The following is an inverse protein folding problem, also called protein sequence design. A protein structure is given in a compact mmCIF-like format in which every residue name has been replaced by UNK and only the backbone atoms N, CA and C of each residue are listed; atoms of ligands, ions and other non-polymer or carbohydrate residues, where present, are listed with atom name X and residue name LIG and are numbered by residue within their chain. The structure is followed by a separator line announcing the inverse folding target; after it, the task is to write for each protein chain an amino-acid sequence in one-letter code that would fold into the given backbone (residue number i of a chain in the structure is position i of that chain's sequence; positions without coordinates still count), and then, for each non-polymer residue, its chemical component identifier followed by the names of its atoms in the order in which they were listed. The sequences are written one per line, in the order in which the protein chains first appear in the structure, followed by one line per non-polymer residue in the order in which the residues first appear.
data_IF_670310175147
#
_entry.id   IF_670310175147
#
_cell.length_a   1.000
_cell.length_b   1.000
_cell.length_c   1.000
_cell.angle_alpha   90.00
_cell.angle_beta   90.00
_cell.angle_gamma   90.00
#
_symmetry.space_group_name_H-M   'P 1'
#
loop_
_entity.id
_entity.type
_entity.pdbx_description
1 polymer ?
#
# COMPACT_ATOMS: atom_id res chain seq x y z
N UNK A 1 1.32 -10.48 16.34
CA UNK A 1 1.99 -9.63 15.60
C UNK A 1 2.93 -9.05 16.42
N UNK A 2 4.12 -8.86 16.09
CA UNK A 2 5.51 -7.93 16.75
C UNK A 2 5.76 -7.09 15.67
N UNK A 3 5.41 -5.66 16.22
CA UNK A 3 5.44 -4.79 15.48
C UNK A 3 6.93 -3.77 15.16
N UNK A 4 8.10 -4.45 15.74
CA UNK A 4 9.19 -4.54 15.81
C UNK A 4 9.16 -4.83 13.51
N UNK A 5 8.64 -6.15 13.83
CA UNK A 5 9.27 -6.56 12.06
C UNK A 5 8.09 -5.80 10.93
N UNK A 6 7.89 -4.53 11.54
CA UNK A 6 6.81 -3.92 10.32
C UNK A 6 7.89 -2.88 9.74
N UNK A 7 7.71 -2.35 8.52
CA UNK A 7 8.58 -1.01 7.76
C UNK A 7 7.65 0.28 8.91
N UNK A 8 8.77 1.55 8.28
CA UNK A 8 8.05 2.60 8.90
C UNK A 8 7.04 3.28 8.37
N UNK A 9 7.11 2.50 6.76
CA UNK A 9 5.62 2.87 6.04
C UNK A 9 4.25 2.39 6.09
N UNK A 10 4.83 0.94 6.57
CA UNK A 10 3.58 0.21 7.27
C UNK A 10 3.29 0.55 8.65
N UNK A 11 4.12 0.86 9.68
CA UNK A 11 3.61 1.73 10.84
C UNK A 11 2.77 2.91 10.82
N UNK A 12 3.67 4.10 9.59
CA UNK A 12 2.98 4.88 9.19
C UNK A 12 1.27 4.58 8.66
N UNK A 13 0.68 3.70 7.96
CA UNK A 13 -0.42 3.39 7.72
C UNK A 13 -1.54 2.86 8.30
N UNK A 14 -1.25 2.26 9.76
CA UNK A 14 -1.65 2.16 10.71
C UNK A 14 -2.00 3.23 11.46
N UNK A 15 -0.92 4.14 12.03
CA UNK A 15 -1.39 5.35 12.40
C UNK A 15 -2.30 6.03 12.09
N UNK A 16 -2.18 6.26 10.65
CA UNK A 16 -3.05 7.06 10.05
C UNK A 16 -4.46 6.64 9.71
N UNK A 17 -4.80 5.33 9.27
CA UNK A 17 -5.76 4.25 9.51
C UNK A 17 -6.10 4.66 10.69
N UNK A 18 -5.86 4.63 12.50
CA UNK A 18 -5.99 4.79 13.44
C UNK A 18 -6.87 6.69 13.27
N UNK A 19 -6.22 7.38 12.80
CA UNK A 19 -6.41 9.00 12.82
C UNK A 19 -7.23 8.92 11.84
N UNK A 20 -8.10 8.76 10.69
CA UNK A 20 -8.92 8.10 9.85
C UNK A 20 -10.13 8.34 10.78
N UNK A 21 -9.65 6.71 11.22
CA UNK A 21 -11.14 6.18 12.10
C UNK A 21 -11.92 7.41 13.69
N UNK A 22 -11.12 7.70 13.74
CA UNK A 22 -11.25 9.26 14.85
C UNK A 22 -11.44 10.42 14.11
N UNK A 23 -11.22 11.06 13.10
CA UNK A 23 -11.71 11.53 12.10
C UNK A 23 -13.45 11.93 11.96
N UNK A 24 -13.18 10.31 11.63
CA UNK A 24 -14.67 10.47 10.68
C UNK A 24 -15.80 9.77 11.89
N UNK A 25 -15.30 9.60 13.62
CA UNK A 25 -16.46 9.29 15.04
C UNK A 25 -16.63 7.71 14.39
N UNK A 26 -15.40 6.64 14.03
CA UNK A 26 -15.35 5.49 14.39
C UNK A 26 -15.23 4.69 15.14
N UNK A 27 -15.88 3.91 16.05
CA UNK A 27 -15.20 3.27 17.11
C UNK A 27 -14.01 2.22 16.83
N UNK A 28 -14.34 2.11 15.60
CA UNK A 28 -12.83 0.71 15.05
C UNK A 28 -12.36 0.98 13.57
N UNK A 29 -11.08 1.10 13.44
CA UNK A 29 -10.40 0.63 12.67
C UNK A 29 -10.89 -0.39 11.63
N UNK A 30 -11.64 -0.02 10.38
CA UNK A 30 -12.17 -1.03 9.71
C UNK A 30 -11.03 -0.91 8.70
N UNK A 31 -11.64 -1.86 7.30
CA UNK A 31 -10.85 -2.19 6.52
C UNK A 31 -10.31 -0.72 5.19
N UNK A 32 -12.05 0.34 5.60
CA UNK A 32 -11.90 1.25 4.04
C UNK A 32 -10.32 2.16 4.74
N UNK A 33 -10.75 2.43 6.17
CA UNK A 33 -9.57 3.32 6.70
C UNK A 33 -8.01 3.46 6.41
N UNK A 34 -7.92 1.50 6.76
CA UNK A 34 -6.64 1.46 6.26
C UNK A 34 -6.35 0.60 4.74
N UNK A 35 -7.41 0.88 3.77
CA UNK A 35 -7.01 0.82 2.44
C UNK A 35 -6.73 2.95 2.01
N UNK A 36 -7.62 3.58 2.21
CA UNK A 36 -7.55 4.76 2.51
C UNK A 36 -6.25 5.33 3.01
N UNK A 37 -6.15 5.16 4.22
CA UNK A 37 -4.45 5.26 5.12
C UNK A 37 -3.66 5.21 3.88
N UNK A 38 -3.78 3.65 3.05
CA UNK A 38 -2.15 3.09 2.40
C UNK A 38 -2.22 3.68 0.82
N UNK A 39 -2.98 4.47 0.50
CA UNK A 39 -3.63 5.22 -0.41
C UNK A 39 -2.68 6.51 -0.43
N UNK A 40 -3.50 6.98 0.68
CA UNK A 40 -3.00 8.50 0.96
C UNK A 40 -1.34 8.93 1.41
N UNK A 41 -0.69 7.86 1.36
CA UNK A 41 1.19 7.99 2.21
C UNK A 41 1.45 8.45 1.23
N UNK A 42 2.45 9.46 1.57
CA UNK A 42 3.49 10.82 0.83
C UNK A 42 4.43 9.63 0.23
N UNK A 43 4.67 9.81 -1.09
CA UNK A 43 5.52 8.47 -1.60
C UNK A 43 5.19 7.35 -1.64
N UNK A 44 3.98 6.60 -1.26
CA UNK A 44 3.48 5.46 -0.73
C UNK A 44 3.78 4.64 -2.28
N UNK A 45 4.11 3.61 -1.99
CA UNK A 45 4.37 2.68 -2.79
C UNK A 45 2.95 2.08 -3.52
N UNK A 46 1.99 2.12 -2.38
CA UNK A 46 0.43 1.67 -3.48
C UNK A 46 0.31 2.12 -4.44
N UNK A 47 0.06 4.03 -4.20
CA UNK A 47 -0.35 4.87 -4.65
C UNK A 47 0.83 3.90 -6.67
N UNK A 48 2.03 4.38 -6.45
CA UNK A 48 2.94 3.92 -7.83
C UNK A 48 2.28 2.67 -8.28
N UNK A 49 1.84 1.71 -7.08
CA UNK A 49 1.54 0.15 -7.88
C UNK A 49 0.25 0.31 -9.01
N UNK A 50 -0.37 1.23 -8.72
CA UNK A 50 -1.87 1.18 -9.32
C UNK A 50 -1.64 1.96 -10.52
N UNK A 51 -0.87 3.61 -10.26
CA UNK A 51 -0.81 3.91 -11.39
C UNK A 51 0.02 3.06 -12.71
N UNK A 52 0.86 1.98 -11.94
CA UNK A 52 1.67 1.34 -13.12
C UNK A 52 0.39 0.19 -13.45
N UNK A 53 -0.59 -0.01 -12.61
CA UNK A 53 -1.70 -1.18 -13.20
C UNK A 53 -2.61 -0.43 -14.31
N UNK A 54 -2.66 1.12 -14.53
CA UNK A 54 -3.50 1.83 -15.30
C UNK A 54 -4.66 2.57 -14.53
N UNK A 55 -4.47 2.42 -13.43
CA UNK A 55 -5.57 2.51 -12.10
C UNK A 55 -5.47 4.31 -11.66
N UNK A 56 -6.61 4.98 -12.34
CA UNK A 56 -6.66 6.52 -12.12
C UNK A 56 -6.71 6.54 -9.82
N UNK A 57 -4.97 6.61 -9.95
CA UNK A 57 -5.24 6.89 -8.37
C UNK A 57 -6.21 7.96 -7.67
N UNK A 58 -6.50 9.05 -7.92
CA UNK A 58 -6.99 10.28 -7.60
C UNK A 58 -8.76 9.55 -7.18
N UNK A 59 -9.01 8.57 -8.25
CA UNK A 59 -10.25 8.34 -8.41
C UNK A 59 -10.43 6.86 -7.59
N UNK A 60 -9.50 6.21 -7.08
CA UNK A 60 -9.73 5.31 -6.41
C UNK A 60 -9.39 5.56 -5.12
N UNK A 61 -8.58 6.38 -4.98
CA UNK A 61 -8.62 7.22 -3.19
C UNK A 61 -9.99 7.60 -3.49
N UNK A 62 -10.54 8.56 -3.82
CA UNK A 62 -11.76 9.11 -3.42
C UNK A 62 -12.79 7.93 -3.37
N UNK A 63 -13.07 6.87 -4.37
CA UNK A 63 -13.74 5.58 -3.77
C UNK A 63 -13.40 5.05 -2.38
N UNK A 64 -12.42 4.92 -2.02
CA UNK A 64 -11.75 4.80 -0.75
C UNK A 64 -12.12 5.61 0.08
N UNK A 65 -12.07 6.68 0.33
CA UNK A 65 -12.55 7.37 1.07
C UNK A 65 -14.09 7.68 1.26
N UNK A 66 -14.87 7.43 0.09
CA UNK A 66 -16.40 6.92 0.19
C UNK A 66 -16.71 5.92 1.03
N UNK A 67 -16.12 4.51 1.12
CA UNK A 67 -16.35 3.78 1.76
C UNK A 67 -16.37 4.39 3.40
N UNK A 68 -14.85 4.42 3.74
CA UNK A 68 -14.77 5.17 4.89
C UNK A 68 -16.26 6.42 5.33
N UNK A 69 -16.94 7.26 4.38
CA UNK A 69 -17.81 8.10 4.66
C UNK A 69 -19.30 7.70 5.09
N UNK A 70 -19.16 6.33 4.48
CA UNK A 70 -20.50 5.44 4.53
C UNK A 70 -20.62 4.61 5.66
N UNK A 71 -19.11 4.55 6.83
CA UNK A 71 -19.22 4.07 7.72
C UNK A 71 -20.39 3.91 8.72
N UNK A 72 -20.87 3.35 9.81
CA UNK A 72 -21.47 3.74 11.09
C UNK A 72 -20.26 4.07 11.50
N UNK A 73 -21.42 5.81 11.91
CA UNK A 73 -20.85 6.99 12.67
C UNK A 73 -21.47 7.05 14.29
N UNK A 74 -20.66 7.00 15.19
CA UNK A 74 -20.95 6.81 16.58
C UNK A 74 -21.77 8.18 17.41
N UNK A 75 -22.98 8.53 17.15
CA UNK A 75 -23.44 9.65 18.14
C UNK A 75 -23.24 9.52 19.60
N UNK A 76 -22.09 10.54 20.78
CA UNK A 76 -21.74 9.91 21.89
C UNK A 76 -23.47 10.34 22.45
N UNK A 77 -23.29 8.94 23.01
CA UNK A 77 -24.76 8.85 24.47
C UNK A 77 -24.00 7.56 24.82
N UNK A 78 -23.37 8.24 25.86
CA UNK A 78 -22.59 7.11 27.12
C UNK A 78 -21.25 6.12 27.37
N UNK A 79 -21.23 7.07 28.36
CA UNK A 79 -19.75 6.27 29.02
C UNK A 79 -18.52 5.71 28.29
N UNK A 80 -18.23 6.27 27.31
CA UNK A 80 -16.90 6.06 26.91
C UNK A 80 -15.44 6.57 27.44
N UNK A 81 -14.84 5.58 27.41
CA UNK A 81 -13.06 6.57 27.17
C UNK A 81 -13.11 7.03 25.93
N UNK A 82 -13.02 8.47 26.06
CA UNK A 82 -12.60 9.38 24.79
C UNK A 82 -11.03 9.06 24.56
N UNK A 83 -11.14 8.46 22.68
CA UNK A 83 -9.63 8.52 22.46
C UNK A 83 -9.20 7.40 22.02
N UNK A 84 -10.23 5.98 22.97
CA UNK A 84 -9.50 4.70 22.46
C UNK A 84 -10.60 4.26 20.94
N UNK A 85 -9.63 3.63 19.90
CA UNK A 85 -10.02 3.06 18.57
C UNK A 85 -9.96 1.48 18.38
N UNK A 86 -10.26 0.72 18.30
CA UNK A 86 -10.42 -0.70 18.46
C UNK A 86 -9.90 -0.78 16.80
N UNK A 87 -8.82 -2.00 16.81
CA UNK A 87 -8.91 -2.79 15.63
C UNK A 87 -9.73 -3.85 15.21
N UNK A 88 -10.57 -3.66 14.11
CA UNK A 88 -11.53 -4.42 13.73
C UNK A 88 -11.11 -5.95 13.50
N UNK A 89 -11.85 -6.96 13.96
CA UNK A 89 -11.56 -8.22 13.76
C UNK A 89 -10.78 -8.76 11.50
N UNK A 90 -11.78 -7.60 11.30
CA UNK A 90 -11.14 -7.84 9.41
C UNK A 90 -9.74 -7.53 9.06
N UNK A 91 -9.35 -6.71 9.74
CA UNK A 91 -8.24 -5.73 9.51
C UNK A 91 -7.34 -6.46 10.37
N UNK A 92 -7.41 -6.92 11.72
CA UNK A 92 -6.42 -7.87 12.30
C UNK A 92 -6.15 -8.78 11.75
N UNK A 93 -7.14 -9.86 10.41
CA UNK A 93 -6.45 -11.01 9.71
C UNK A 93 -6.07 -10.49 8.41
N UNK A 94 -5.95 -9.42 7.99
CA UNK A 94 -4.77 -8.93 6.95
C UNK A 94 -3.92 -8.41 7.63
N UNK A 95 -3.58 -7.67 8.76
CA UNK A 95 -2.31 -7.52 9.57
C UNK A 95 -1.67 -8.82 9.64
N UNK A 96 -2.48 -10.34 10.01
CA UNK A 96 -1.92 -11.24 10.23
C UNK A 96 -1.01 -12.16 8.84
N UNK A 97 -2.21 -11.46 7.73
CA UNK A 97 -2.04 -12.54 6.33
C UNK A 97 -0.80 -11.65 5.87
N UNK A 98 -0.60 -10.40 5.96
CA UNK A 98 0.53 -9.60 5.67
C UNK A 98 2.00 -10.03 5.85
N UNK A 99 1.81 -10.48 7.35
CA UNK A 99 3.14 -11.67 7.52
C UNK A 99 3.29 -13.11 6.88
N UNK A 100 2.17 -13.51 6.99
CA UNK A 100 2.45 -14.99 5.79
C UNK A 100 3.05 -14.56 4.56
N UNK A 101 2.26 -13.63 3.94
CA UNK A 101 2.79 -12.96 2.78
C UNK A 101 4.21 -12.43 2.58
N UNK A 102 4.46 -11.93 3.76
CA UNK A 102 5.89 -11.23 3.61
C UNK A 102 7.64 -12.27 3.66
N UNK A 103 6.60 -13.90 4.61
CA UNK A 103 7.30 -14.95 4.90
C UNK A 103 7.58 -15.91 3.69
N UNK A 104 6.41 -15.92 2.97
CA UNK A 104 6.48 -16.33 1.77
C UNK A 104 7.25 -15.68 0.60
N UNK A 105 7.14 -14.14 0.63
CA UNK A 105 8.41 -13.46 -0.55
C UNK A 105 9.74 -13.47 0.28
N UNK A 106 9.91 -14.31 1.40
CA UNK A 106 11.56 -14.49 2.37
C UNK A 106 11.72 -12.72 2.45
N UNK A 107 10.91 -12.11 2.85
CA UNK A 107 11.00 -10.59 3.46
C UNK A 107 11.36 -10.85 4.75
N UNK A 108 12.06 -9.83 5.12
CA UNK A 108 12.44 -9.52 6.85
C UNK A 108 11.49 -8.79 7.37
N UNK A 109 10.99 -7.90 6.58
CA UNK A 109 9.88 -6.91 7.30
C UNK A 109 8.72 -7.05 6.46
N UNK A 110 7.66 -6.71 6.92
CA UNK A 110 6.32 -6.66 6.83
C UNK A 110 6.24 -4.87 6.13
N UNK A 111 6.71 -4.97 4.66
CA UNK A 111 6.03 -3.86 4.44
C UNK A 111 4.78 -3.85 3.65
N UNK A 112 4.43 -2.53 2.96
CA UNK A 112 3.01 -1.75 2.46
C UNK A 112 2.65 -2.84 1.53
N UNK A 113 3.20 -3.50 0.79
CA UNK A 113 2.94 -4.19 -0.35
C UNK A 113 2.30 -5.58 -0.10
N UNK A 114 2.70 -6.12 1.16
CA UNK A 114 2.26 -7.11 2.24
C UNK A 114 0.74 -6.98 2.61
N UNK A 115 0.80 -5.98 3.00
CA UNK A 115 -0.44 -5.34 3.90
C UNK A 115 -1.50 -5.06 2.44
N UNK A 116 -1.60 -4.43 1.66
CA UNK A 116 -2.38 -4.08 0.19
C UNK A 116 -2.68 -5.57 -0.04
N UNK A 117 -1.83 -6.66 -0.36
CA UNK A 117 -1.73 -8.10 -0.76
C UNK A 117 -3.22 -8.51 0.17
N UNK A 118 -2.45 -8.33 1.87
CA UNK A 118 -3.27 -8.99 2.24
C UNK A 118 -4.45 -8.81 2.54
N UNK A 119 -4.74 -7.57 2.35
CA UNK A 119 -6.18 -6.84 2.46
C UNK A 119 -6.96 -6.97 1.05
N UNK A 120 -6.39 -7.48 0.04
CA UNK A 120 -7.31 -8.08 -1.22
C UNK A 120 -7.73 -9.35 -0.98
N UNK A 121 -6.63 -9.83 -0.09
CA UNK A 121 -7.17 -11.42 0.29
C UNK A 121 -8.19 -11.85 1.57
N UNK A 122 -8.14 -10.97 2.37
CA UNK A 122 -8.93 -10.47 3.15
C UNK A 122 -9.73 -10.06 3.29
N UNK A 123 -10.15 -9.18 2.04
CA UNK A 123 -11.35 -8.04 1.93
C UNK A 123 -12.94 -8.72 2.37
N UNK A 124 -13.04 -7.36 2.72
CA UNK A 124 -14.49 -7.69 3.30
C UNK A 124 -15.62 -7.22 2.02
N UNK A 125 -16.96 -7.93 2.18
CA UNK A 125 -17.73 -7.60 1.27
C UNK A 125 -18.13 -6.07 0.38
N UNK A 126 -17.43 -5.08 1.07
CA UNK A 126 -17.34 -3.52 0.89
C UNK A 126 -16.36 -3.37 -0.32
N UNK A 127 -15.50 -3.91 0.30
CA UNK A 127 -13.63 -3.73 -0.01
C UNK A 127 -13.52 -4.69 -1.69
N UNK A 128 -14.56 -5.82 -1.35
CA UNK A 128 -14.36 -6.85 -2.77
C UNK A 128 -14.94 -6.15 -3.93
N UNK A 129 -16.09 -5.63 -3.37
CA UNK A 129 -16.64 -4.85 -4.93
C UNK A 129 -16.18 -3.84 -5.01
N UNK A 130 -15.45 -2.73 -4.26
CA UNK A 130 -14.55 -1.78 -5.04
C UNK A 130 -13.48 -1.64 -5.46
N UNK A 131 -12.85 -3.24 -5.17
CA UNK A 131 -11.58 -3.88 -5.89
C UNK A 131 -12.30 -4.42 -7.29
N UNK A 132 -13.03 -4.66 -7.55
CA UNK A 132 -13.50 -5.47 -8.64
C UNK A 132 -13.98 -4.51 -9.42
N UNK A 133 -14.50 -3.30 -8.94
CA UNK A 133 -15.00 -1.82 -9.90
C UNK A 133 -14.15 -1.64 -10.56
N UNK A 134 -12.65 -1.39 -10.42
CA UNK A 134 -11.12 -0.66 -10.49
C UNK A 134 -10.69 -2.18 -11.06
N UNK A 135 -11.11 -3.29 -11.37
CA UNK A 135 -10.40 -4.47 -11.71
C UNK A 135 -8.95 -4.49 -11.16
N UNK A 136 -8.88 -4.57 -9.62
CA UNK A 136 -7.71 -4.42 -8.85
C UNK A 136 -8.01 -6.06 -8.73
N UNK A 137 -6.66 -6.78 -8.64
CA UNK A 137 -6.85 -8.43 -8.48
C UNK A 137 -5.33 -8.55 -7.64
N UNK A 138 -4.99 -9.62 -7.10
CA UNK A 138 -4.21 -9.75 -6.48
C UNK A 138 -2.81 -10.05 -7.25
N UNK A 139 -3.09 -10.89 -8.66
CA UNK A 139 -1.96 -11.26 -9.79
C UNK A 139 -1.95 -9.79 -10.45
N UNK A 140 -2.71 -9.04 -10.64
CA UNK A 140 -2.47 -7.47 -11.17
C UNK A 140 -1.29 -6.76 -10.43
N UNK A 141 -1.43 -6.74 -8.88
CA UNK A 141 -0.84 -5.97 -7.92
C UNK A 141 0.56 -7.54 -7.87
N UNK A 142 0.65 -8.58 -7.86
CA UNK A 142 1.83 -9.15 -8.00
C UNK A 142 2.83 -9.17 -8.96
N UNK A 143 2.07 -8.68 -10.61
CA UNK A 143 3.32 -8.10 -11.32
C UNK A 143 3.58 -6.61 -11.71
N UNK A 144 2.54 -5.88 -10.91
CA UNK A 144 3.27 -4.56 -11.03
C UNK A 144 4.25 -4.56 -9.86
N UNK A 145 3.81 -4.67 -8.45
CA UNK A 145 5.06 -4.97 -7.88
C UNK A 145 6.35 -5.46 -8.37
N UNK A 146 6.15 -6.74 -8.92
CA UNK A 146 7.47 -7.26 -9.73
C UNK A 146 8.31 -6.13 -10.65
N UNK A 147 7.84 -4.90 -10.99
CA UNK A 147 8.17 -3.89 -12.12
C UNK A 147 9.01 -3.44 -11.03
N UNK A 148 8.42 -2.81 -10.02
CA UNK A 148 8.77 -1.76 -9.08
C UNK A 148 9.72 -2.41 -8.62
N UNK A 149 9.60 -3.27 -7.80
CA UNK A 149 10.77 -3.80 -6.95
C UNK A 149 12.01 -5.19 -7.58
N UNK A 150 11.28 -5.81 -8.30
CA UNK A 150 11.83 -6.65 -9.16
C UNK A 150 12.28 -8.13 -8.27
N UNK A 151 13.34 -8.06 -8.33
CA UNK A 151 13.79 -9.08 -7.36
C UNK A 151 14.61 -8.84 -5.94
N UNK A 152 14.30 -7.70 -5.36
CA UNK A 152 14.57 -7.19 -3.95
C UNK A 152 13.97 -7.30 -2.81
N UNK A 153 14.34 -7.64 -1.87
CA UNK A 153 13.67 -8.01 -0.92
C UNK A 153 13.49 -6.93 0.40
N UNK A 154 12.45 -7.39 1.07
CA UNK A 154 12.60 -6.17 2.19
C UNK A 154 13.41 -6.45 3.18
N UNK A 155 14.71 -5.96 3.39
CA UNK A 155 15.47 -6.76 4.45
C UNK A 155 15.97 -5.52 5.52
N UNK A 156 15.77 -4.19 5.87
CA UNK A 156 15.38 -3.06 6.43
C UNK A 156 14.01 -2.39 6.37
N UNK A 157 13.51 -1.33 7.38
CA UNK A 157 12.66 -1.01 8.04
C UNK A 157 11.86 -0.06 7.08
N UNK A 158 13.04 0.50 6.12
CA UNK A 158 12.70 1.68 4.85
C UNK A 158 13.02 1.08 3.45
N UNK A 159 12.55 0.20 3.01
CA UNK A 159 12.90 -0.71 1.92
C UNK A 159 12.20 0.53 0.43
N UNK A 160 11.47 1.43 0.75
CA UNK A 160 11.28 2.60 -0.41
C UNK A 160 11.87 3.20 -0.96
N UNK A 161 13.04 3.75 -0.17
CA UNK A 161 14.39 4.62 -0.39
C UNK A 161 15.05 4.31 -1.44
N UNK A 162 15.24 2.73 -1.31
CA UNK A 162 15.94 1.42 -2.52
C UNK A 162 15.05 1.42 -3.95
N UNK A 163 13.36 1.40 -3.29
CA UNK A 163 12.75 1.08 -5.40
C UNK A 163 13.21 1.95 -5.75
N UNK A 164 13.27 3.28 -5.69
CA UNK A 164 13.47 4.22 -7.07
C UNK A 164 14.93 5.35 -6.75
N UNK A 165 15.56 4.67 -5.82
CA UNK A 165 17.08 5.17 -5.77
C UNK A 165 17.85 5.14 -7.21
N UNK A 166 17.36 4.49 -8.54
CA UNK A 166 17.72 4.61 -9.94
C UNK A 166 16.85 5.60 -10.67
N UNK A 167 15.60 5.82 -10.43
CA UNK A 167 15.04 7.04 -10.93
C UNK A 167 15.49 8.45 -9.84
N UNK A 168 15.88 8.42 -9.17
CA UNK A 168 16.25 9.77 -8.18
C UNK A 168 17.47 10.12 -8.10
N UNK A 169 18.38 9.32 -8.72
CA UNK A 169 19.93 9.37 -8.47
C UNK A 169 20.52 8.58 -9.73
N UNK A 170 20.05 8.28 -10.29
CA UNK A 170 20.35 7.05 -11.83
C UNK A 170 19.86 7.94 -13.04
N UNK A 171 21.23 7.73 -13.99
CA UNK A 171 20.21 8.40 -15.34
C UNK A 171 20.10 6.82 -16.28
N UNK A 172 18.82 6.54 -16.35
CA UNK A 172 18.30 5.33 -17.25
C UNK A 172 19.10 5.41 -19.19
N UNK A 173 19.83 4.80 -18.73
CA UNK A 173 21.03 5.04 -20.35
C UNK A 173 20.10 4.37 -21.42
N UNK A 174 19.06 2.99 -20.79
CA UNK A 174 18.70 2.12 -21.96
C UNK A 174 17.18 2.79 -22.75
N UNK A 175 16.75 3.60 -21.29
CA UNK A 175 15.87 4.21 -21.72
C UNK A 175 15.78 5.76 -22.70
N UNK A 176 16.82 5.98 -22.65
CA UNK A 176 17.49 7.55 -23.24
C UNK A 176 18.52 7.00 -24.53
N UNK A 177 18.60 5.61 -24.71
CA UNK A 177 18.98 4.84 -26.08
C UNK A 177 17.63 4.78 -27.23
N UNK A 178 16.69 4.30 -26.30
CA UNK A 178 15.35 3.91 -26.96
C UNK A 178 14.78 5.35 -27.65
N UNK A 179 14.82 6.16 -26.72
CA UNK A 179 14.58 7.41 -27.14
C UNK A 179 15.93 8.67 -28.42
N UNK A 180 16.41 7.86 -28.64
CA UNK A 180 17.19 8.55 -29.60
C UNK A 180 18.26 9.41 -29.21
N UNK A 181 18.57 10.10 -27.76
CA UNK A 181 18.67 10.54 -26.80
C UNK A 181 20.27 10.44 -25.91
N UNK A 182 20.76 9.30 -26.78
CA UNK A 182 22.02 9.19 -26.64
C UNK A 182 22.91 9.13 -27.90
N UNK A 183 24.21 9.77 -27.95
CA UNK A 183 25.24 9.73 -29.02
C UNK A 183 26.01 8.23 -29.31
N UNK A 184 25.75 8.29 -30.36
CA UNK A 184 26.24 6.98 -31.29
C UNK A 184 27.76 7.28 -30.45
N UNK A 185 28.24 6.20 -29.96
CA UNK A 185 29.67 5.88 -29.75
C UNK A 185 30.10 5.28 -31.39
N UNK A 186 31.31 5.71 -31.23
CA UNK A 186 32.17 5.21 -32.34
C UNK A 186 33.64 5.00 -32.20
N UNK A 187 33.88 3.78 -33.10
CA UNK A 187 35.07 3.12 -32.59
C UNK A 187 35.32 2.65 -31.63
N UNK A 188 34.34 1.51 -31.41
CA UNK A 188 34.26 0.76 -29.92
C UNK A 188 33.99 -0.81 -30.46
N UNK A 189 33.70 -1.04 -31.82
CA UNK A 189 33.31 -2.35 -31.99
C UNK A 189 34.87 -2.87 -32.41
N UNK A 190 35.72 -4.25 -32.06
CA UNK A 190 36.58 -4.64 -31.93
C UNK A 190 36.23 -5.40 -33.28
#
# INVERSE_FOLDING_TARGET
MNMNQFTQKSLEAVQSAQTIAQEYGNQQIEQAHFLYALLEQENGLIPQLLGNMGITVASFAAAARKEVEDLPRVTVSGGREAGKVYIAPDVDKALNGAEAIAKGMKDEYISVEHLFLSLIEHANSRLKDLFRAYNITKEGVLKALSAVRGNQRVTSDNPEETYDALKKYGTDLVERARQNKLDPVIGRDD
#
